data_IF_894405486775
#
_entry.id   IF_894405486775
#
_cell.length_a   1.000
_cell.length_b   1.000
_cell.length_c   1.000
_cell.angle_alpha   90.00
_cell.angle_beta   90.00
_cell.angle_gamma   90.00
#
_symmetry.space_group_name_H-M   'P 1'
#
loop_
_entity.id
_entity.type
_entity.pdbx_description
1 polymer ?
#
# COMPACT_ATOMS: atom_id res chain seq x y z
N UNK A 1 -18.26 6.54 78.86
CA UNK A 1 -18.23 6.80 78.17
C UNK A 1 -16.80 6.67 76.77
N UNK A 2 -17.88 5.78 75.81
CA UNK A 2 -16.81 5.30 75.11
C UNK A 2 -16.55 5.91 73.64
N UNK A 3 -15.54 6.29 73.33
CA UNK A 3 -15.21 7.29 72.22
C UNK A 3 -14.58 5.92 71.22
N UNK A 4 -15.58 5.85 70.09
CA UNK A 4 -15.37 4.73 69.10
C UNK A 4 -14.46 5.57 68.31
N UNK A 5 -13.39 4.75 67.70
CA UNK A 5 -12.33 5.44 66.79
C UNK A 5 -12.80 4.54 65.35
N UNK A 6 -12.97 5.34 64.28
CA UNK A 6 -13.35 5.04 63.24
C UNK A 6 -12.14 4.83 62.15
N UNK A 7 -11.41 3.30 62.26
CA UNK A 7 -10.47 3.79 61.20
C UNK A 7 -11.19 3.49 60.07
N UNK A 8 -10.50 4.73 58.62
CA UNK A 8 -11.37 4.68 57.28
C UNK A 8 -10.15 3.83 56.95
N UNK A 9 -9.97 2.98 55.75
CA UNK A 9 -8.93 2.41 55.12
C UNK A 9 -9.09 2.45 54.04
N UNK A 10 -7.89 3.12 53.77
CA UNK A 10 -8.07 4.32 52.12
C UNK A 10 -7.58 2.54 51.45
N UNK A 11 -8.38 2.42 50.21
CA UNK A 11 -8.06 1.42 49.34
C UNK A 11 -7.56 2.63 48.23
N UNK A 12 -6.15 2.63 47.96
CA UNK A 12 -5.55 3.28 46.85
C UNK A 12 -5.50 2.38 45.46
N UNK A 13 -6.57 2.75 44.79
CA UNK A 13 -6.50 1.97 43.24
C UNK A 13 -5.05 2.16 42.94
N UNK A 14 -4.41 1.28 42.34
CA UNK A 14 -3.20 1.67 41.32
C UNK A 14 -3.97 1.51 39.94
N UNK A 15 -4.08 2.38 39.42
CA UNK A 15 -4.17 2.52 37.63
C UNK A 15 -3.19 1.75 37.04
N UNK A 16 -2.97 0.82 37.05
CA UNK A 16 -1.38 0.28 36.01
C UNK A 16 -1.76 0.79 34.86
N UNK A 17 -1.25 1.89 34.23
CA UNK A 17 -1.01 2.38 32.71
C UNK A 17 -0.61 0.95 31.77
N UNK A 18 -1.41 0.16 31.36
CA UNK A 18 -0.85 -0.61 30.44
C UNK A 18 -0.59 0.36 29.19
N UNK A 19 0.76 0.40 28.74
CA UNK A 19 1.18 1.06 27.67
C UNK A 19 1.18 -0.06 27.09
N UNK A 20 0.27 0.05 25.76
CA UNK A 20 -0.16 -0.56 24.77
C UNK A 20 1.30 0.00 23.61
N UNK A 21 2.15 -0.50 23.71
CA UNK A 21 3.20 -0.33 22.63
C UNK A 21 2.82 -0.76 21.15
N UNK A 22 2.35 0.29 20.57
CA UNK A 22 2.12 -0.16 19.27
C UNK A 22 3.37 -0.79 18.24
N UNK A 23 3.46 -2.08 18.47
CA UNK A 23 4.44 -2.57 17.35
C UNK A 23 4.36 -1.40 16.40
N UNK A 24 5.52 -0.70 16.02
CA UNK A 24 5.38 0.41 14.97
C UNK A 24 5.20 -0.38 13.46
N UNK A 25 4.51 -0.13 12.98
CA UNK A 25 4.38 -0.67 10.89
C UNK A 25 6.32 -0.95 11.32
N UNK A 26 6.92 -1.75 11.15
CA UNK A 26 8.58 -1.82 10.22
C UNK A 26 8.01 -2.45 9.40
N UNK A 27 7.94 -1.61 8.00
CA UNK A 27 7.61 -1.77 6.68
C UNK A 27 8.75 -3.22 6.30
N UNK A 28 8.14 -4.09 6.28
CA UNK A 28 9.03 -4.82 5.72
C UNK A 28 10.13 -4.51 4.66
N UNK A 29 11.41 -5.18 4.94
CA UNK A 29 12.65 -4.31 4.44
C UNK A 29 12.77 -4.77 3.06
N UNK A 30 12.24 -3.50 2.04
CA UNK A 30 12.21 -3.75 0.49
C UNK A 30 13.31 -4.40 0.12
N UNK A 31 12.62 -5.67 -0.71
CA UNK A 31 13.61 -6.57 -0.86
C UNK A 31 14.67 -5.93 -1.81
N UNK A 32 15.80 -6.33 -1.83
CA UNK A 32 17.06 -5.79 -2.82
C UNK A 32 16.90 -6.51 -4.00
N UNK A 33 16.79 -5.75 -5.20
CA UNK A 33 17.14 -5.77 -6.34
C UNK A 33 18.19 -6.43 -6.98
N UNK A 34 19.25 -6.54 -6.44
CA UNK A 34 20.91 -6.95 -6.31
C UNK A 34 20.94 -8.80 -6.66
N UNK A 35 21.59 -8.94 -7.74
CA UNK A 35 21.73 -10.34 -7.87
C UNK A 35 21.41 -10.79 -8.99
N UNK A 36 20.99 -12.43 -9.47
CA UNK A 36 20.98 -12.60 -10.78
C UNK A 36 19.42 -12.17 -11.45
N UNK A 37 19.55 -12.28 -12.40
CA UNK A 37 18.09 -12.09 -13.19
C UNK A 37 16.69 -12.57 -13.01
N UNK A 38 16.97 -13.92 -12.58
CA UNK A 38 15.70 -14.32 -11.68
C UNK A 38 15.31 -13.35 -10.52
N UNK A 39 16.64 -13.10 -9.69
CA UNK A 39 16.45 -12.48 -8.64
C UNK A 39 15.54 -11.01 -8.77
N UNK A 40 16.50 -10.47 -9.31
CA UNK A 40 16.07 -9.08 -9.92
C UNK A 40 14.32 -9.33 -10.47
N UNK A 41 14.15 -10.26 -11.35
CA UNK A 41 12.58 -10.29 -11.50
C UNK A 41 11.79 -10.83 -10.97
N UNK A 42 12.00 -11.44 -9.79
CA UNK A 42 11.06 -11.89 -8.85
C UNK A 42 10.87 -9.99 -7.77
N UNK A 43 12.43 -9.51 -7.39
CA UNK A 43 12.27 -8.21 -6.51
C UNK A 43 11.33 -7.42 -7.34
N UNK A 44 11.23 -7.36 -8.58
CA UNK A 44 10.03 -6.57 -9.47
C UNK A 44 8.75 -6.76 -9.55
N UNK A 45 8.56 -8.21 -9.30
CA UNK A 45 6.74 -8.48 -9.35
C UNK A 45 6.83 -8.16 -7.55
N UNK A 46 7.39 -8.33 -6.78
CA UNK A 46 7.48 -7.98 -5.30
C UNK A 46 6.98 -6.52 -5.26
N UNK A 47 7.67 -5.85 -5.51
CA UNK A 47 7.51 -4.28 -5.56
C UNK A 47 6.56 -3.98 -6.35
N UNK A 48 5.88 -4.57 -7.51
CA UNK A 48 4.63 -4.38 -8.33
C UNK A 48 3.64 -4.90 -7.36
N UNK A 49 3.38 -5.65 -6.85
CA UNK A 49 2.29 -6.44 -5.74
C UNK A 49 1.94 -5.19 -5.01
N UNK A 50 3.10 -4.83 -3.88
CA UNK A 50 3.17 -3.69 -2.92
C UNK A 50 2.29 -2.36 -3.71
N UNK A 51 3.20 -2.06 -4.68
CA UNK A 51 2.20 -0.84 -5.48
C UNK A 51 0.79 -1.10 -5.92
N UNK A 52 0.51 -2.05 -6.43
CA UNK A 52 -0.80 -2.68 -6.90
C UNK A 52 -1.77 -2.38 -5.80
N UNK A 53 -1.51 -3.08 -4.40
CA UNK A 53 -1.88 -2.91 -3.11
C UNK A 53 -2.62 -1.47 -2.78
N UNK A 54 -1.62 -0.56 -3.02
CA UNK A 54 -1.85 0.82 -2.50
C UNK A 54 -2.49 1.36 -3.50
N UNK A 55 -2.36 0.98 -4.97
CA UNK A 55 -3.46 1.46 -5.77
C UNK A 55 -4.50 0.76 -5.82
N UNK A 56 -4.82 -0.37 -5.46
CA UNK A 56 -6.07 -0.06 -5.08
C UNK A 56 -7.25 -0.42 -4.14
N UNK A 57 -5.98 0.23 -2.92
CA UNK A 57 -5.98 1.01 -1.56
C UNK A 57 -7.28 2.22 -2.31
N UNK A 58 -6.05 3.08 -2.90
CA UNK A 58 -6.43 4.45 -3.58
C UNK A 58 -7.45 4.74 -4.48
N UNK A 59 -7.88 3.68 -5.30
CA UNK A 59 -8.88 3.80 -6.50
C UNK A 59 -9.90 3.66 -5.79
N UNK A 60 -10.20 2.40 -5.04
CA UNK A 60 -11.57 2.70 -3.81
C UNK A 60 -11.89 3.66 -3.08
N UNK A 61 -11.10 4.37 -2.79
CA UNK A 61 -10.97 5.67 -2.07
C UNK A 61 -11.83 6.73 -2.84
N UNK A 62 -11.00 6.73 -3.98
CA UNK A 62 -11.27 7.88 -4.87
C UNK A 62 -12.78 7.59 -5.73
N UNK A 63 -13.42 6.28 -5.84
CA UNK A 63 -14.21 5.99 -6.28
C UNK A 63 -15.77 6.16 -5.12
N UNK A 64 -15.12 6.13 -3.92
CA UNK A 64 -16.17 6.33 -2.68
C UNK A 64 -16.02 7.92 -3.02
N UNK A 65 -15.22 8.57 -2.85
CA UNK A 65 -15.30 10.17 -3.00
C UNK A 65 -15.81 10.95 -4.15
N UNK A 66 -16.13 10.34 -4.90
CA UNK A 66 -15.83 10.84 -6.31
C UNK A 66 -17.39 11.13 -6.61
N UNK A 67 -17.73 12.57 -7.20
CA UNK A 67 -19.51 12.29 -8.04
C UNK A 67 -20.01 11.21 -8.42
N UNK A 68 -21.11 10.88 -8.96
CA UNK A 68 -21.59 10.02 -9.80
C UNK A 68 -21.16 9.88 -11.36
N UNK A 69 -20.95 10.85 -12.28
CA UNK A 69 -20.91 11.00 -13.15
C UNK A 69 -19.21 10.82 -13.60
N UNK A 70 -18.65 11.69 -12.60
CA UNK A 70 -16.88 11.07 -11.95
C UNK A 70 -16.37 9.93 -11.53
N UNK A 71 -17.21 9.26 -10.84
CA UNK A 71 -16.93 7.77 -10.87
C UNK A 71 -17.59 6.97 -11.78
N UNK A 72 -18.39 7.04 -12.60
CA UNK A 72 -17.96 6.24 -13.78
C UNK A 72 -17.25 5.99 -14.75
N UNK A 73 -17.14 7.46 -14.89
CA UNK A 73 -15.66 8.03 -15.56
C UNK A 73 -14.25 7.75 -15.26
N UNK A 74 -14.26 7.60 -13.51
CA UNK A 74 -12.93 7.10 -13.28
C UNK A 74 -12.73 5.55 -13.17
N UNK A 75 -14.02 4.85 -13.13
CA UNK A 75 -13.78 3.59 -13.67
C UNK A 75 -13.72 2.79 -15.20
N UNK A 76 -14.53 3.61 -15.94
CA UNK A 76 -13.70 3.30 -17.07
C UNK A 76 -12.33 3.67 -17.42
N UNK A 77 -11.80 4.81 -17.07
CA UNK A 77 -10.79 5.72 -17.12
C UNK A 77 -9.86 4.27 -16.44
N UNK A 78 -9.93 3.65 -15.57
CA UNK A 78 -8.87 2.79 -14.98
C UNK A 78 -8.96 1.55 -15.87
N UNK A 79 -9.75 0.99 -16.10
CA UNK A 79 -10.21 -0.01 -17.03
C UNK A 79 -9.29 0.10 -18.66
N UNK A 80 -9.28 0.96 -19.08
CA UNK A 80 -8.60 1.41 -20.19
C UNK A 80 -6.59 1.45 -19.65
N UNK A 81 -6.97 1.95 -18.60
CA UNK A 81 -5.39 1.81 -17.92
C UNK A 81 -4.62 0.91 -17.63
N UNK A 82 -5.65 -0.34 -17.18
CA UNK A 82 -5.23 -1.81 -16.86
C UNK A 82 -4.76 -2.10 -18.69
N UNK A 83 -5.53 -1.63 -19.03
CA UNK A 83 -5.73 -2.61 -20.94
C UNK A 83 -4.00 -1.83 -21.22
N UNK A 84 -3.76 -0.84 -21.10
CA UNK A 84 -2.65 0.15 -21.88
C UNK A 84 -1.49 -0.25 -20.59
N UNK A 85 -1.75 -0.47 -19.85
CA UNK A 85 -0.35 -0.91 -18.74
C UNK A 85 0.29 -2.05 -19.29
N UNK A 86 -0.51 -3.37 -19.54
CA UNK A 86 -0.17 -4.91 -19.77
C UNK A 86 0.02 -4.94 -21.34
N UNK A 87 -0.70 -4.33 -22.44
CA UNK A 87 0.28 -3.92 -23.65
C UNK A 87 1.40 -3.43 -23.47
N UNK A 88 1.24 -2.08 -22.95
CA UNK A 88 2.51 -1.75 -22.80
C UNK A 88 3.73 -2.11 -22.59
N UNK A 89 3.81 -2.54 -21.48
CA UNK A 89 4.73 -3.62 -20.34
C UNK A 89 4.96 -5.29 -21.22
N UNK A 90 3.92 -5.74 -22.17
CA UNK A 90 4.31 -6.59 -22.76
C UNK A 90 4.67 -6.75 -23.88
N UNK A 91 4.76 -5.01 -24.67
CA UNK A 91 6.21 -4.81 -25.67
C UNK A 91 7.22 -4.79 -25.25
N UNK A 92 7.78 -4.31 -23.91
CA UNK A 92 9.03 -4.95 -23.19
C UNK A 92 9.57 -6.05 -23.14
N UNK A 93 8.36 -7.18 -22.52
CA UNK A 93 8.75 -7.98 -22.63
C UNK A 93 9.25 -9.07 -23.99
N UNK A 94 8.76 -8.60 -25.23
CA UNK A 94 8.59 -8.83 -26.40
C UNK A 94 10.10 -9.08 -27.29
N UNK A 95 11.07 -8.16 -26.12
CA UNK A 95 12.32 -7.89 -26.42
C UNK A 95 13.25 -9.56 -26.48
N UNK A 96 14.52 -9.00 -27.20
CA UNK A 96 15.44 -10.31 -26.87
C UNK A 96 16.10 -10.37 -25.55
N UNK A 97 16.45 -11.64 -25.28
CA UNK A 97 17.40 -11.83 -23.98
C UNK A 97 16.96 -11.66 -22.76
N UNK A 98 17.43 -12.13 -21.86
CA UNK A 98 16.97 -12.17 -20.13
C UNK A 98 16.86 -10.78 -19.90
N UNK A 99 17.58 -9.31 -20.23
CA UNK A 99 17.17 -8.12 -20.02
C UNK A 99 15.67 -7.61 -20.42
N UNK A 100 14.99 -8.23 -21.28
CA UNK A 100 13.13 -8.25 -21.59
C UNK A 100 12.84 -8.33 -20.70
N UNK A 101 12.99 -9.33 -19.92
CA UNK A 101 11.73 -9.61 -18.44
C UNK A 101 12.42 -8.84 -17.41
N UNK A 102 13.45 -7.90 -17.19
CA UNK A 102 14.02 -7.29 -16.59
C UNK A 102 13.14 -5.67 -16.92
N UNK A 103 13.48 -5.41 -18.35
CA UNK A 103 12.69 -3.70 -19.08
C UNK A 103 10.97 -4.06 -18.78
N UNK A 104 10.49 -5.50 -18.65
CA UNK A 104 8.97 -5.72 -18.68
C UNK A 104 8.79 -5.58 -17.03
N UNK A 105 9.12 -6.16 -16.00
CA UNK A 105 9.21 -5.74 -14.71
C UNK A 105 9.69 -4.78 -14.26
N UNK A 106 10.20 -4.12 -14.60
CA UNK A 106 10.52 -2.68 -14.41
C UNK A 106 8.79 -1.82 -15.19
N UNK A 107 8.17 -2.17 -16.04
CA UNK A 107 7.42 -1.30 -16.85
C UNK A 107 6.62 -1.32 -15.81
N UNK A 108 6.20 -2.61 -15.42
CA UNK A 108 5.03 -2.88 -14.69
C UNK A 108 5.26 -2.63 -13.33
N UNK A 109 6.21 -2.44 -12.79
CA UNK A 109 6.31 -1.85 -11.42
C UNK A 109 6.35 0.04 -11.37
N UNK A 110 6.54 0.59 -12.46
CA UNK A 110 6.93 2.31 -12.30
C UNK A 110 5.43 2.72 -13.23
N UNK A 111 4.91 2.11 -14.09
CA UNK A 111 3.45 2.25 -14.34
C UNK A 111 2.62 2.28 -13.16
N UNK A 112 2.87 1.11 -12.22
CA UNK A 112 1.95 0.68 -10.99
C UNK A 112 1.66 1.70 -10.15
N UNK A 113 3.09 2.36 -10.01
CA UNK A 113 3.51 3.73 -8.86
C UNK A 113 3.22 4.60 -9.20
N UNK A 114 3.08 5.08 -10.54
CA UNK A 114 2.86 6.64 -11.11
C UNK A 114 1.57 6.50 -10.75
N UNK A 115 0.55 5.27 -11.41
CA UNK A 115 -1.29 5.09 -10.88
C UNK A 115 -1.70 5.26 -9.37
N UNK A 116 -0.50 4.80 -8.57
CA UNK A 116 -1.04 4.39 -7.23
C UNK A 116 -1.29 5.93 -6.91
N UNK A 117 0.32 6.75 -7.34
CA UNK A 117 0.38 8.27 -6.56
C UNK A 117 -0.73 8.97 -7.33
N UNK A 118 -1.26 8.92 -8.45
CA UNK A 118 -2.30 9.84 -9.20
C UNK A 118 -3.10 9.69 -8.29
N UNK A 119 -3.73 8.70 -8.37
CA UNK A 119 -4.70 8.15 -7.78
C UNK A 119 -5.29 8.79 -6.19
N UNK A 120 -3.93 8.62 -5.43
CA UNK A 120 -4.03 8.97 -4.50
C UNK A 120 -3.98 10.82 -4.21
N UNK A 121 -3.36 11.26 -4.72
CA UNK A 121 -3.91 12.52 -5.21
C UNK A 121 -5.08 13.03 -5.63
N UNK A 122 -6.13 12.23 -6.20
CA UNK A 122 -7.23 12.61 -6.69
C UNK A 122 -8.15 13.28 -5.05
N UNK A 123 -7.74 12.31 -4.10
CA UNK A 123 -8.57 12.69 -2.67
C UNK A 123 -8.13 13.73 -1.91
N UNK A 124 -7.40 14.69 -2.55
CA UNK A 124 -6.69 16.21 -1.89
C UNK A 124 -7.36 17.45 -2.84
N UNK A 125 -8.46 17.14 -3.67
CA UNK A 125 -9.21 18.23 -4.54
C UNK A 125 -9.74 18.85 -3.95
#
# INVERSE_FOLDING_TARGET
MSMMLRMTIGLAAVLALVSVVRAGDQGEPEPSCDGNTFQMVECLKAKTAQWDKRLNVAYQKAVQDAQPAQRDQLRAAQRLWVQYRDANCLYYGMGEGTIARLDAGECMRSMTEARAKELEGLGHQ
#
